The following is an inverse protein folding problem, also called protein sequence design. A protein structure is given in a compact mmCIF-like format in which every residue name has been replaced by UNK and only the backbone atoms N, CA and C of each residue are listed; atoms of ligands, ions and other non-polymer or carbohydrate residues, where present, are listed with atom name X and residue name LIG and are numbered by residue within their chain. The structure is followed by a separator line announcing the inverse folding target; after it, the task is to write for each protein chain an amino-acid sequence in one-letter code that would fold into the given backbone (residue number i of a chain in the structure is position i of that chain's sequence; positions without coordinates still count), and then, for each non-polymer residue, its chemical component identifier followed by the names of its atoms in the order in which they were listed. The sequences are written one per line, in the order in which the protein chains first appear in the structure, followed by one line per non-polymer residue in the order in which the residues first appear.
data_IF_112696456934
#
_entry.id   IF_112696456934
#
_cell.length_a   1.000
_cell.length_b   1.000
_cell.length_c   1.000
_cell.angle_alpha   90.00
_cell.angle_beta   90.00
_cell.angle_gamma   90.00
#
_symmetry.space_group_name_H-M   'P 1'
#
loop_
_entity.id
_entity.type
_entity.pdbx_description
1 polymer ?
#
# COMPACT_ATOMS: atom_id res chain seq x y z
N UNK A 1 7.77 3.07 -21.56
CA UNK A 1 7.71 3.15 -23.21
C UNK A 1 7.50 1.87 -23.33
N UNK A 2 6.44 1.17 -22.82
CA UNK A 2 5.99 -0.42 -23.20
C UNK A 2 4.76 0.07 -23.56
N UNK A 3 3.44 0.39 -23.74
CA UNK A 3 2.03 0.46 -24.04
C UNK A 3 1.60 1.00 -25.60
N UNK A 4 2.97 1.41 -26.06
CA UNK A 4 2.72 2.02 -27.86
C UNK A 4 2.27 0.97 -28.64
N UNK A 5 2.84 -0.65 -28.41
CA UNK A 5 2.80 -1.16 -29.31
C UNK A 5 1.37 -2.26 -29.70
N UNK A 6 0.34 -1.96 -29.20
CA UNK A 6 -0.53 -2.46 -29.44
C UNK A 6 -1.06 -3.94 -28.97
N UNK A 7 -0.12 -4.46 -28.17
CA UNK A 7 0.51 -5.95 -27.62
C UNK A 7 -0.86 -5.23 -25.80
N UNK A 8 -1.08 -6.72 -26.23
CA UNK A 8 -1.79 -6.82 -24.52
C UNK A 8 -0.74 -7.39 -23.39
N UNK A 9 0.05 -5.87 -23.40
CA UNK A 9 1.14 -6.59 -22.14
C UNK A 9 0.10 -7.20 -20.78
N UNK A 10 0.63 -8.37 -20.41
CA UNK A 10 -0.05 -9.33 -19.26
C UNK A 10 0.06 -8.11 -18.01
N UNK A 11 -0.91 -8.55 -17.74
CA UNK A 11 -1.41 -7.89 -16.09
C UNK A 11 0.04 -8.65 -14.93
N UNK A 12 0.83 -7.81 -14.63
CA UNK A 12 1.75 -8.05 -14.13
C UNK A 12 1.52 -7.74 -12.47
N UNK A 13 1.01 -8.16 -11.99
CA UNK A 13 0.61 -7.71 -10.79
C UNK A 13 1.86 -7.15 -9.79
N UNK A 14 2.11 -6.17 -9.39
CA UNK A 14 3.40 -5.82 -8.49
C UNK A 14 3.54 -6.55 -7.03
N UNK A 15 5.24 -6.41 -6.68
CA UNK A 15 5.77 -7.55 -5.07
C UNK A 15 5.51 -6.37 -4.39
N UNK A 16 4.76 -5.92 -3.10
CA UNK A 16 5.08 -5.46 -2.29
C UNK A 16 5.97 -5.79 -1.75
N UNK A 17 7.38 -4.90 -1.47
CA UNK A 17 8.24 -5.04 -0.85
C UNK A 17 8.24 -4.33 0.61
N UNK A 18 8.64 -5.03 1.51
CA UNK A 18 8.46 -4.65 3.44
C UNK A 18 9.72 -4.37 4.20
N UNK A 19 9.91 -3.52 4.67
CA UNK A 19 11.30 -3.20 5.34
C UNK A 19 10.95 -3.93 6.86
N UNK A 20 11.87 -4.99 6.89
CA UNK A 20 11.07 -5.51 8.81
C UNK A 20 11.74 -5.20 9.86
N UNK A 21 12.61 -4.48 9.74
CA UNK A 21 13.63 -3.63 10.70
C UNK A 21 12.24 -1.96 11.12
N UNK A 22 11.15 -1.68 9.67
CA UNK A 22 10.37 -0.69 9.97
C UNK A 22 9.68 -0.66 11.22
N UNK A 23 9.68 0.37 12.12
CA UNK A 23 8.93 0.31 13.41
C UNK A 23 7.39 -0.05 13.33
N UNK A 24 6.45 0.17 11.99
CA UNK A 24 5.39 0.38 11.54
C UNK A 24 5.11 -1.01 11.39
N UNK A 25 6.24 -1.76 10.57
CA UNK A 25 6.07 -3.40 9.84
C UNK A 25 6.13 -4.18 11.19
N UNK A 26 6.92 -4.00 11.98
CA UNK A 26 7.24 -4.46 13.46
C UNK A 26 5.83 -4.40 14.35
N UNK A 27 5.42 -3.34 14.60
CA UNK A 27 3.96 -3.02 15.10
C UNK A 27 2.89 -4.01 14.36
N UNK A 28 2.57 -4.78 13.12
CA UNK A 28 2.01 -5.45 12.08
C UNK A 28 1.59 -6.62 13.60
N UNK A 29 2.97 -7.10 13.67
CA UNK A 29 2.87 -8.50 14.67
C UNK A 29 2.36 -8.86 16.04
N UNK A 30 1.87 -7.72 15.90
CA UNK A 30 1.52 -7.52 17.78
C UNK A 30 -0.12 -6.41 18.11
N UNK A 31 -0.45 -6.14 16.33
CA UNK A 31 -1.35 -5.01 16.22
C UNK A 31 -2.95 -5.80 16.29
N UNK A 32 -3.85 -4.81 17.40
CA UNK A 32 -5.57 -5.15 17.13
C UNK A 32 -5.45 -4.80 15.49
N UNK A 33 -4.97 -3.77 15.17
CA UNK A 33 -5.48 -2.96 13.76
C UNK A 33 -4.91 -3.59 12.54
N UNK A 34 -4.11 -4.76 12.63
CA UNK A 34 -3.56 -5.34 11.63
C UNK A 34 -4.03 -4.77 10.12
N UNK A 35 -5.22 -5.17 10.34
CA UNK A 35 -5.69 -5.16 8.69
C UNK A 35 -5.46 -3.42 8.18
N UNK A 36 -5.91 -2.57 9.10
CA UNK A 36 -5.49 -1.06 8.70
C UNK A 36 -4.35 -0.55 8.40
N UNK A 37 -3.51 -1.30 9.56
CA UNK A 37 -1.77 -1.19 9.28
C UNK A 37 -1.45 -1.72 7.96
N UNK A 38 -1.68 -2.45 7.61
CA UNK A 38 -1.41 -3.49 6.48
C UNK A 38 -1.95 -2.68 4.84
N UNK A 39 -3.29 -1.91 4.92
CA UNK A 39 -3.74 -1.12 4.20
C UNK A 39 -3.01 0.12 3.90
N UNK A 40 -2.74 0.83 5.56
CA UNK A 40 -1.97 1.79 5.46
C UNK A 40 -0.12 1.70 4.35
N UNK A 41 0.28 0.79 5.17
CA UNK A 41 1.67 0.40 4.21
C UNK A 41 1.36 -0.17 2.53
N UNK A 42 0.31 -0.71 2.27
CA UNK A 42 0.24 -1.07 1.00
C UNK A 42 -0.23 0.40 0.09
N UNK A 43 -1.16 1.14 0.73
CA UNK A 43 -1.79 2.13 0.19
C UNK A 43 -0.44 3.30 -0.40
N UNK A 44 0.60 3.33 0.81
CA UNK A 44 1.98 4.13 0.87
C UNK A 44 2.84 3.84 -0.05
N UNK A 45 2.83 2.38 0.03
CA UNK A 45 3.90 1.98 -1.09
C UNK A 45 2.78 2.46 -2.67
N UNK A 46 1.66 2.07 -2.89
CA UNK A 46 1.20 2.87 -4.33
C UNK A 46 1.34 4.01 -4.55
N UNK A 47 1.46 5.08 -3.30
CA UNK A 47 1.50 6.49 -3.22
C UNK A 47 2.96 6.83 -3.96
N UNK A 48 3.45 6.00 -3.06
CA UNK A 48 5.33 6.31 -3.60
C UNK A 48 6.04 6.03 -5.21
N UNK A 49 5.16 4.72 -5.34
CA UNK A 49 5.15 4.52 -7.16
C UNK A 49 4.49 5.67 -8.24
N UNK A 50 3.59 6.55 -7.41
CA UNK A 50 3.09 7.31 -8.29
C UNK A 50 1.35 7.18 -8.62
N UNK A 51 0.80 5.56 -8.30
CA UNK A 51 -0.27 5.08 -8.02
C UNK A 51 -1.06 6.18 -7.24
N UNK A 52 -2.19 5.33 -7.13
CA UNK A 52 -3.33 6.17 -6.43
C UNK A 52 -4.11 4.65 -5.72
N UNK A 53 -4.39 4.78 -4.14
CA UNK A 53 -5.19 4.05 -3.09
C UNK A 53 -6.49 3.93 -3.95
N UNK A 54 -6.97 2.51 -4.29
CA UNK A 54 -8.38 2.26 -5.09
C UNK A 54 -9.24 3.34 -4.15
N UNK A 55 -9.14 3.61 -3.08
CA UNK A 55 -10.33 4.44 -2.06
C UNK A 55 -9.44 5.01 -1.30
N UNK A 56 -9.32 6.34 -1.54
CA UNK A 56 -8.55 7.38 -1.39
C UNK A 56 -9.31 8.01 0.26
N UNK A 57 -10.51 7.60 0.40
CA UNK A 57 -10.94 8.46 1.63
C UNK A 57 -11.20 7.09 2.62
N UNK A 58 -10.98 6.00 2.47
CA UNK A 58 -10.89 4.93 3.42
C UNK A 58 -9.26 5.26 3.47
N UNK A 59 -8.23 5.36 3.04
CA UNK A 59 -6.70 5.57 3.49
C UNK A 59 -6.94 6.25 4.23
N UNK A 60 -7.11 7.76 3.85
CA UNK A 60 -7.24 8.93 4.86
C UNK A 60 -8.33 8.78 6.29
N UNK A 61 -8.88 7.75 6.25
CA UNK A 61 -9.77 7.63 7.57
C UNK A 61 -8.90 6.77 8.24
N UNK A 62 -8.40 6.02 7.44
CA UNK A 62 -7.38 4.61 8.20
C UNK A 62 -6.33 4.87 9.02
N UNK A 63 -5.79 6.11 8.12
CA UNK A 63 -4.60 7.00 8.94
C UNK A 63 -4.80 7.70 9.67
N UNK A 64 -5.75 8.63 9.85
CA UNK A 64 -6.46 9.07 10.80
C UNK A 64 -6.86 8.80 12.43
N UNK A 65 -7.50 7.39 12.09
CA UNK A 65 -7.44 6.80 13.40
C UNK A 65 -6.06 6.03 13.70
N UNK A 66 -5.19 6.24 13.42
CA UNK A 66 -3.78 5.37 13.77
C UNK A 66 -3.35 7.21 14.87
N UNK A 67 -3.76 8.33 14.32
CA UNK A 67 -3.28 9.83 14.55
C UNK A 67 -3.92 10.42 16.03
N UNK A 68 -5.50 9.82 16.00
CA UNK A 68 -6.22 9.72 17.49
C UNK A 68 -6.38 9.07 17.95
#
# INVERSE_FOLDING_TARGET
MLKQAGQKVPDLKPVLEVNAEHPLVKKLETSEHFDDLAHILFDQALLAEGGLPEDPAAYVKRVNALLM
#
